data_IF_039653441753
#
_entry.id   IF_039653441753
#
_cell.length_a   1.000
_cell.length_b   1.000
_cell.length_c   1.000
_cell.angle_alpha   90.00
_cell.angle_beta   90.00
_cell.angle_gamma   90.00
#
_symmetry.space_group_name_H-M   'P 1'
#
loop_
_entity.id
_entity.type
_entity.pdbx_description
1 polymer ?
#
# COMPACT_ATOMS: atom_id res chain seq x y z
N UNK A 1 -6.28 -1.53 15.54
CA UNK A 1 -5.11 -1.99 14.51
C UNK A 1 -3.92 -0.63 14.97
N UNK A 2 -2.70 -0.72 14.67
CA UNK A 2 -1.68 0.50 15.16
C UNK A 2 -0.99 0.88 13.49
N UNK A 3 -0.50 2.24 13.86
CA UNK A 3 0.05 2.22 12.09
C UNK A 3 1.17 2.64 12.60
N UNK A 4 2.02 2.23 12.19
CA UNK A 4 3.61 2.26 12.40
C UNK A 4 4.16 3.04 11.66
N UNK A 5 5.52 3.58 12.14
CA UNK A 5 6.49 4.64 11.15
C UNK A 5 6.94 3.57 9.94
N UNK A 6 7.06 4.49 8.82
CA UNK A 6 8.03 3.62 7.75
C UNK A 6 9.24 2.94 7.44
N UNK A 7 9.97 3.42 8.46
CA UNK A 7 11.38 3.20 8.37
C UNK A 7 11.50 1.35 9.26
N UNK A 8 10.27 1.32 10.01
CA UNK A 8 10.05 0.08 10.30
C UNK A 8 9.52 -1.29 9.39
N UNK A 9 8.75 -0.90 8.29
CA UNK A 9 8.65 -1.80 7.18
C UNK A 9 9.47 -2.58 6.85
N UNK A 10 9.39 -3.62 6.92
CA UNK A 10 9.86 -4.79 6.21
C UNK A 10 9.08 -5.30 4.96
N UNK A 11 9.58 -4.79 3.71
CA UNK A 11 9.07 -4.79 2.45
C UNK A 11 9.72 -6.24 1.96
N UNK A 12 8.66 -7.13 1.19
CA UNK A 12 9.09 -8.31 0.34
C UNK A 12 9.96 -7.92 -0.56
N UNK A 13 10.84 -9.28 -0.98
CA UNK A 13 11.29 -9.10 -1.94
C UNK A 13 11.25 -10.09 -2.78
N UNK A 14 10.41 -10.80 -3.98
CA UNK A 14 10.21 -9.52 -4.76
C UNK A 14 8.85 -8.84 -3.98
N UNK A 15 8.11 -7.86 -4.22
CA UNK A 15 7.08 -7.59 -3.86
C UNK A 15 6.27 -7.07 -5.26
N UNK A 16 4.94 -7.04 -5.21
CA UNK A 16 3.53 -7.00 -5.89
C UNK A 16 2.82 -5.27 -5.89
N UNK A 17 2.64 -5.10 -6.84
CA UNK A 17 1.93 -4.24 -6.75
C UNK A 17 0.94 -3.87 -7.72
N UNK A 18 -0.61 -3.27 -7.51
CA UNK A 18 -1.71 -3.44 -8.67
C UNK A 18 -1.52 -1.71 -9.51
N UNK A 19 -1.70 -1.86 -10.72
CA UNK A 19 -1.83 -0.75 -11.40
C UNK A 19 -2.90 -0.41 -12.58
N UNK A 20 -3.50 0.27 -13.03
CA UNK A 20 -4.36 0.69 -13.81
C UNK A 20 -3.68 0.54 -15.14
N UNK A 21 -4.58 1.06 -16.61
CA UNK A 21 -4.14 1.12 -17.54
C UNK A 21 -3.22 2.22 -17.96
N UNK A 22 -2.99 3.30 -17.11
CA UNK A 22 -2.20 4.04 -17.50
C UNK A 22 -0.78 4.37 -16.56
N UNK A 23 -0.96 3.13 -15.41
CA UNK A 23 0.53 2.66 -15.00
C UNK A 23 0.69 3.67 -13.77
N UNK A 24 -1.22 3.88 -12.78
CA UNK A 24 -0.94 4.35 -11.99
C UNK A 24 -1.13 3.53 -11.01
N UNK A 25 -1.00 3.98 -9.63
CA UNK A 25 -0.50 2.90 -8.50
C UNK A 25 -2.62 2.53 -7.95
N UNK A 26 -2.90 1.44 -7.47
CA UNK A 26 -4.21 1.32 -7.45
C UNK A 26 -4.14 1.37 -5.82
N UNK A 27 -4.84 2.32 -5.34
CA UNK A 27 -5.04 2.83 -3.47
C UNK A 27 -6.50 2.57 -3.24
N UNK A 28 -6.79 2.17 -1.69
CA UNK A 28 -8.18 2.28 -1.80
C UNK A 28 -8.15 3.04 -0.52
N UNK A 29 -9.40 3.55 -0.09
CA UNK A 29 -9.42 3.86 1.42
C UNK A 29 -9.07 2.75 2.87
N UNK A 30 -8.46 3.33 3.43
CA UNK A 30 -8.51 2.30 4.66
C UNK A 30 -9.50 1.54 5.03
N UNK A 31 -10.64 2.34 5.19
CA UNK A 31 -11.84 1.51 5.30
C UNK A 31 -12.36 0.06 4.53
N UNK A 32 -11.97 0.19 3.87
CA UNK A 32 -12.12 -1.21 2.51
C UNK A 32 -11.41 -2.38 2.71
N UNK A 33 -10.38 -2.10 3.74
CA UNK A 33 -9.52 -3.33 4.28
C UNK A 33 -10.49 -4.21 5.43
N UNK A 34 -10.93 -4.47 5.72
CA UNK A 34 -12.22 -5.25 6.91
C UNK A 34 -11.34 -5.92 7.42
N UNK A 35 -10.44 -6.93 7.29
CA UNK A 35 -9.33 -7.60 8.05
C UNK A 35 -8.74 -6.74 9.35
N UNK A 36 -8.42 -5.54 8.38
CA UNK A 36 -8.09 -4.91 10.05
C UNK A 36 -7.98 -4.84 11.50
N UNK A 37 -9.32 -5.17 11.26
CA UNK A 37 -9.99 -4.70 12.70
C UNK A 37 -10.55 -3.32 12.97
N UNK A 38 -10.97 -3.26 13.79
CA UNK A 38 -11.02 -1.54 14.57
C UNK A 38 -10.48 -0.48 13.78
N UNK A 39 -10.88 0.02 12.79
CA UNK A 39 -10.30 1.49 11.90
C UNK A 39 -10.28 2.45 12.42
N UNK A 40 -9.16 3.35 13.13
CA UNK A 40 -9.62 4.78 14.06
C UNK A 40 -10.90 6.16 12.75
N UNK A 41 -11.42 6.22 13.06
CA UNK A 41 -12.45 7.14 12.58
C UNK A 41 -11.79 8.15 11.56
N UNK A 42 -10.58 8.54 12.49
CA UNK A 42 -9.70 9.72 11.00
C UNK A 42 -8.55 9.21 10.11
N UNK A 43 -8.79 7.64 10.07
CA UNK A 43 -7.61 6.91 9.32
C UNK A 43 -8.23 6.42 7.98
N UNK A 44 -10.12 6.39 8.29
CA UNK A 44 -10.78 5.43 7.40
C UNK A 44 -10.66 5.97 5.57
N UNK A 45 -10.44 7.21 5.83
CA UNK A 45 -10.72 8.05 4.44
C UNK A 45 -9.13 7.75 3.72
N UNK A 46 -8.10 7.19 4.65
CA UNK A 46 -6.55 7.39 4.74
C UNK A 46 -6.01 6.38 3.24
N UNK A 47 -5.61 7.16 1.76
CA UNK A 47 -5.19 6.44 0.43
C UNK A 47 -4.35 5.51 0.92
N UNK A 48 -4.92 4.32 1.04
CA UNK A 48 -3.71 3.22 1.07
C UNK A 48 -3.42 2.71 -0.07
N UNK A 49 -1.82 2.49 -0.20
CA UNK A 49 -1.38 1.68 -1.07
C UNK A 49 -0.75 0.33 -0.55
N UNK A 50 -2.05 -1.03 -1.08
CA UNK A 50 -1.03 -2.01 -0.87
C UNK A 50 -0.15 -2.60 -1.78
N UNK A 51 0.66 -3.55 -0.69
CA UNK A 51 1.83 -4.23 -1.16
C UNK A 51 2.06 -5.73 -0.72
N UNK A 52 1.75 -6.18 -2.38
CA UNK A 52 1.58 -7.67 -1.95
C UNK A 52 3.00 -8.58 -1.84
N UNK A 53 3.37 -9.89 -1.04
CA UNK A 53 4.23 -10.57 -1.08
C UNK A 53 3.77 -11.68 -2.06
N UNK A 54 2.12 -12.02 -2.67
CA UNK A 54 2.29 -12.64 -3.77
C UNK A 54 1.55 -12.32 -4.70
N UNK A 55 1.98 -12.98 -5.99
CA UNK A 55 1.13 -12.77 -6.78
C UNK A 55 -0.25 -12.85 -7.47
N UNK A 56 -0.66 -14.42 -6.52
CA UNK A 56 -1.58 -14.60 -6.45
C UNK A 56 -2.94 -13.61 -5.39
N UNK A 57 -2.19 -13.25 -4.57
CA UNK A 57 -2.94 -12.09 -3.83
C UNK A 57 -3.63 -11.12 -4.32
N UNK A 58 -2.11 -10.37 -5.21
CA UNK A 58 -2.32 -9.32 -5.84
C UNK A 58 -3.32 -9.59 -6.88
N UNK A 59 -3.16 -10.41 -7.80
CA UNK A 59 -4.42 -10.98 -9.36
C UNK A 59 -5.57 -10.64 -8.47
N UNK A 60 -5.98 -11.29 -7.05
CA UNK A 60 -7.23 -11.30 -6.46
C UNK A 60 -7.72 -10.10 -6.19
N UNK A 61 -7.17 -9.32 -5.72
CA UNK A 61 -7.15 -7.82 -5.61
C UNK A 61 -7.40 -6.89 -6.43
N UNK A 62 -7.01 -7.19 -7.74
CA UNK A 62 -7.13 -6.25 -9.26
C UNK A 62 -8.38 -6.49 -9.62
N UNK A 63 -8.72 -5.45 -10.26
CA UNK A 63 -9.92 -5.68 -11.25
C UNK A 63 -9.95 -5.26 -12.41
N UNK A 64 -11.10 -5.65 -13.09
CA UNK A 64 -11.19 -5.26 -14.52
C UNK A 64 -10.58 -4.28 -14.92
N UNK A 65 -9.31 -3.76 -16.02
CA UNK A 65 -8.41 -3.22 -16.64
C UNK A 65 -7.54 -2.66 -15.39
N UNK A 66 -6.94 -3.67 -14.89
CA UNK A 66 -5.72 -3.62 -13.71
C UNK A 66 -4.66 -4.72 -13.75
N UNK A 67 -3.68 -4.80 -14.04
CA UNK A 67 -2.45 -5.38 -13.88
C UNK A 67 -1.58 -5.57 -12.74
N UNK A 68 -1.11 -6.51 -12.49
CA UNK A 68 0.05 -6.61 -11.08
C UNK A 68 1.14 -6.52 -11.98
N UNK A 69 1.66 -5.38 -11.14
CA UNK A 69 3.38 -5.77 -11.76
C UNK A 69 4.40 -5.56 -10.72
N UNK A 70 5.36 -6.80 -10.76
CA UNK A 70 6.50 -7.28 -10.14
C UNK A 70 7.78 -5.96 -9.61
N UNK A 71 7.90 -6.06 -8.80
CA UNK A 71 8.53 -5.22 -8.39
C UNK A 71 9.94 -5.60 -7.36
N UNK A 72 10.84 -5.60 -8.10
CA UNK A 72 12.15 -6.92 -7.47
C UNK A 72 12.78 -6.39 -6.21
N UNK A 73 12.56 -5.15 -5.83
CA UNK A 73 13.07 -5.06 -4.46
C UNK A 73 12.25 -3.72 -4.01
N UNK A 74 11.58 -4.52 -2.82
CA UNK A 74 10.88 -3.41 -1.90
C UNK A 74 11.02 -1.82 -1.60
N UNK A 75 12.00 -1.96 -1.08
CA UNK A 75 13.05 -0.54 -0.87
C UNK A 75 12.92 0.23 -1.27
N UNK A 76 12.24 0.47 -2.65
CA UNK A 76 11.90 1.47 -3.70
C UNK A 76 10.65 1.97 -3.13
N UNK A 77 9.74 1.45 -3.13
CA UNK A 77 8.61 1.85 -2.33
C UNK A 77 9.22 3.10 -1.27
N UNK A 78 10.26 3.13 0.18
CA UNK A 78 10.58 3.60 0.56
C UNK A 78 11.16 4.80 0.08
N UNK A 79 12.39 4.80 -0.74
CA UNK A 79 13.00 5.61 -1.73
C UNK A 79 11.77 6.77 -2.64
N UNK A 80 11.17 6.19 -2.90
CA UNK A 80 10.09 7.13 -3.99
C UNK A 80 8.55 7.28 -2.93
N UNK A 81 8.50 7.22 -2.00
CA UNK A 81 7.67 8.05 -0.82
C UNK A 81 7.47 9.35 -0.91
N UNK A 82 8.24 10.26 -1.08
CA UNK A 82 7.90 11.50 -1.67
C UNK A 82 7.12 11.47 -3.05
N UNK A 83 7.67 10.84 -3.70
CA UNK A 83 6.54 11.01 -5.01
C UNK A 83 4.63 10.10 -4.34
N UNK A 84 5.12 9.00 -4.15
CA UNK A 84 4.14 8.79 -3.63
C UNK A 84 2.90 9.44 -2.09
N UNK A 85 3.65 10.22 -1.63
CA UNK A 85 2.76 11.50 -1.11
C UNK A 85 2.62 12.75 -2.08
N UNK A 86 3.20 12.73 -2.92
CA UNK A 86 2.72 13.92 -3.84
C UNK A 86 1.38 13.33 -4.49
N UNK A 87 1.09 11.71 -4.75
CA UNK A 87 -0.43 12.13 -5.61
C UNK A 87 -1.03 11.41 -4.15
N UNK A 88 -1.13 12.47 -2.96
CA UNK A 88 -1.86 11.78 -2.05
C UNK A 88 -1.87 10.69 -1.22
N UNK A 89 -0.95 9.70 -1.44
CA UNK A 89 -0.74 8.24 -0.62
C UNK A 89 -0.39 8.63 0.44
N UNK A 90 -0.99 7.75 1.87
CA UNK A 90 -0.97 8.71 2.66
C UNK A 90 -0.68 7.31 3.83
N UNK A 91 -0.74 6.08 3.15
CA UNK A 91 -0.61 4.86 3.98
C UNK A 91 -0.19 3.88 3.17
N UNK A 92 0.68 2.98 3.61
CA UNK A 92 1.07 1.57 2.49
C UNK A 92 0.08 0.35 3.72
N UNK A 93 0.19 -0.92 3.42
CA UNK A 93 -0.56 -1.32 3.74
C UNK A 93 0.07 -2.89 3.11
N UNK A 94 1.11 -3.81 4.58
CA UNK A 94 1.94 -4.99 3.72
C UNK A 94 2.02 -5.55 4.92
N UNK A 95 1.30 -7.04 4.42
CA UNK A 95 0.95 -8.13 5.39
C UNK A 95 0.40 -8.21 6.74
N UNK A 96 -1.12 -7.21 6.18
CA UNK A 96 -1.99 -7.09 7.24
C UNK A 96 -1.18 -5.76 8.48
N UNK A 97 -0.18 -5.42 7.93
CA UNK A 97 0.53 -4.05 8.84
C UNK A 97 -0.01 -2.76 8.17
N UNK A 98 -0.52 -1.74 8.98
CA UNK A 98 -0.35 -0.25 8.46
C UNK A 98 1.02 0.61 8.81
N UNK A 99 1.40 1.18 8.13
CA UNK A 99 2.25 2.52 7.86
C UNK A 99 2.08 3.25 7.77
N UNK A 100 2.68 4.33 8.66
CA UNK A 100 2.32 5.68 8.07
C UNK A 100 3.41 6.18 6.77
N UNK A 101 2.87 6.79 5.62
CA UNK A 101 3.90 7.44 4.38
C UNK A 101 4.04 8.65 4.85
N UNK A 102 3.64 9.63 5.39
CA UNK A 102 3.53 10.66 5.91
C UNK A 102 4.96 10.86 6.52
N UNK A 103 5.02 10.38 7.42
CA UNK A 103 5.78 10.42 8.62
C UNK A 103 5.25 11.90 9.20
N UNK A 104 4.64 11.33 11.15
CA UNK A 104 4.47 12.71 11.85
C UNK A 104 6.34 12.98 12.23
N UNK A 105 6.21 14.15 11.98
CA UNK A 105 7.26 15.20 12.80
C UNK A 105 6.53 15.59 13.65
#
# INVERSE_FOLDING_TARGET
MEIMPLNEAVLPKPCYLVVDMRSELITRPLSDFADLGQIPTAEEKAKTLPVFDNHRVARRFSRNKQRVIKVPDGSLITRTSPYLQAKGITRLLVDGQVFDLVGRD
#
